data_IF_083819031211
#
_entry.id   IF_083819031211
#
_cell.length_a   1.000
_cell.length_b   1.000
_cell.length_c   1.000
_cell.angle_alpha   90.00
_cell.angle_beta   90.00
_cell.angle_gamma   90.00
#
_symmetry.space_group_name_H-M   'P 1'
#
loop_
_entity.id
_entity.type
_entity.pdbx_description
1 polymer ?
#
# COMPACT_ATOMS: atom_id res chain seq x y z
N UNK A 1 -12.29 13.79 8.39
CA UNK A 1 -10.79 14.20 7.85
C UNK A 1 -10.33 13.43 6.99
N UNK A 2 -10.71 13.84 5.59
CA UNK A 2 -10.22 13.28 4.41
C UNK A 2 -9.11 12.56 4.48
N UNK A 3 -8.53 11.22 4.54
CA UNK A 3 -7.04 10.92 4.39
C UNK A 3 -6.73 11.24 2.79
N UNK A 4 -5.96 12.13 2.53
CA UNK A 4 -5.00 12.38 1.59
C UNK A 4 -4.38 10.27 1.31
N UNK A 5 -3.82 10.06 0.24
CA UNK A 5 -3.14 9.00 0.16
C UNK A 5 -1.81 9.44 0.17
N UNK A 6 -1.20 8.98 1.46
CA UNK A 6 -0.04 9.40 1.74
C UNK A 6 0.77 8.89 0.53
N UNK A 7 2.17 9.83 -0.11
CA UNK A 7 3.08 9.53 -1.06
C UNK A 7 4.27 9.00 -0.28
N UNK A 8 3.45 8.48 0.46
CA UNK A 8 4.67 6.70 1.17
C UNK A 8 4.20 5.96 -0.36
N UNK A 9 4.26 6.28 -1.18
CA UNK A 9 5.00 4.98 -2.36
C UNK A 9 6.01 5.15 -1.51
N UNK A 10 6.41 3.81 -1.28
CA UNK A 10 7.69 3.31 -1.01
C UNK A 10 8.14 3.06 -2.27
N UNK A 11 8.46 4.16 -2.78
CA UNK A 11 9.74 4.80 -3.38
C UNK A 11 11.29 4.43 -3.06
N UNK A 12 11.95 3.53 -2.88
CA UNK A 12 13.25 2.94 -2.52
C UNK A 12 13.89 4.81 -2.54
N UNK A 13 13.92 5.13 -1.15
CA UNK A 13 14.15 7.03 -1.52
C UNK A 13 15.17 6.65 -1.86
N UNK A 14 16.61 5.80 -1.61
CA UNK A 14 18.18 6.08 -1.97
C UNK A 14 18.17 5.94 -4.02
N UNK A 15 16.96 5.51 -4.27
CA UNK A 15 16.73 5.39 -6.00
C UNK A 15 16.49 6.98 -6.56
N UNK A 16 15.81 7.27 -5.69
CA UNK A 16 14.89 8.23 -5.66
C UNK A 16 16.13 9.75 -5.74
N UNK A 17 16.54 9.71 -4.63
CA UNK A 17 18.02 10.24 -4.33
C UNK A 17 18.65 10.30 -5.38
N UNK A 18 19.27 9.10 -5.72
CA UNK A 18 20.28 9.23 -7.11
C UNK A 18 20.19 9.50 -8.24
N UNK A 19 18.57 9.74 -8.46
CA UNK A 19 17.68 10.19 -9.71
C UNK A 19 17.89 11.53 -9.85
N UNK A 20 17.46 11.90 -8.44
CA UNK A 20 17.35 13.53 -8.53
C UNK A 20 18.50 14.52 -8.27
N UNK A 21 19.59 13.46 -7.66
CA UNK A 21 21.09 14.07 -7.61
C UNK A 21 21.82 14.31 -9.16
N UNK A 22 21.23 13.07 -10.11
CA UNK A 22 22.02 13.23 -11.43
C UNK A 22 21.33 14.15 -12.17
N UNK A 23 19.87 13.93 -12.14
CA UNK A 23 18.78 15.26 -12.62
C UNK A 23 19.48 16.92 -12.10
N UNK A 24 19.05 17.10 -10.88
CA UNK A 24 19.78 18.49 -10.17
C UNK A 24 21.51 18.63 -11.06
N UNK A 25 22.29 18.17 -11.27
CA UNK A 25 23.63 18.21 -11.36
C UNK A 25 23.24 18.35 -13.03
N UNK A 26 22.66 17.26 -14.06
CA UNK A 26 22.44 18.05 -15.17
C UNK A 26 22.13 19.43 -15.57
N UNK A 27 21.41 19.85 -14.95
CA UNK A 27 20.29 20.73 -15.01
C UNK A 27 20.71 21.91 -14.08
N UNK A 28 21.88 21.55 -13.32
CA UNK A 28 22.52 23.22 -12.83
C UNK A 28 21.39 23.75 -11.96
N UNK A 29 20.48 23.14 -11.41
CA UNK A 29 19.71 23.09 -10.17
C UNK A 29 20.01 22.66 -8.69
N UNK A 30 19.06 23.16 -7.67
CA UNK A 30 18.69 22.26 -6.82
C UNK A 30 17.13 22.02 -6.63
N UNK A 31 16.87 20.86 -6.52
CA UNK A 31 15.79 20.31 -6.43
C UNK A 31 14.91 19.77 -5.20
N UNK A 32 13.98 19.94 -4.68
CA UNK A 32 13.30 19.33 -3.42
C UNK A 32 12.22 18.45 -3.91
N UNK A 33 11.70 17.56 -3.38
CA UNK A 33 10.59 16.80 -3.30
C UNK A 33 9.75 17.12 -1.97
N UNK A 34 8.09 17.61 -2.06
CA UNK A 34 7.43 18.23 -1.35
C UNK A 34 6.02 16.96 -1.75
N UNK A 35 5.73 16.67 0.22
CA UNK A 35 4.51 16.53 0.03
C UNK A 35 3.19 17.25 -0.17
N UNK A 36 1.98 17.02 -0.62
CA UNK A 36 1.10 18.07 -0.83
C UNK A 36 1.00 19.41 0.44
N UNK A 37 1.37 18.87 1.79
CA UNK A 37 1.36 20.15 3.20
C UNK A 37 2.23 20.78 2.51
N UNK A 38 3.48 20.51 1.85
CA UNK A 38 5.09 21.37 1.77
C UNK A 38 5.61 20.69 2.54
N UNK A 39 6.31 19.70 2.83
CA UNK A 39 6.86 19.09 3.74
C UNK A 39 7.62 18.32 2.68
N UNK A 40 9.03 18.57 3.37
CA UNK A 40 10.17 18.31 2.18
C UNK A 40 9.99 16.54 2.28
N UNK A 41 10.45 15.76 0.95
CA UNK A 41 10.24 14.30 1.07
C UNK A 41 11.83 13.71 0.71
N UNK A 42 12.03 14.56 -0.01
CA UNK A 42 13.45 14.47 -0.31
C UNK A 42 14.56 15.16 -1.59
N UNK A 43 15.41 15.61 -1.15
CA UNK A 43 16.54 16.82 -1.50
C UNK A 43 17.75 16.44 -2.52
N UNK A 44 17.80 17.05 -3.55
CA UNK A 44 19.10 16.60 -3.97
C UNK A 44 20.39 16.90 -3.11
N UNK A 45 20.08 18.16 -1.81
CA UNK A 45 21.34 17.89 -0.34
C UNK A 45 20.63 17.83 0.52
N UNK A 46 21.49 17.55 1.56
CA UNK A 46 20.60 17.36 2.65
C UNK A 46 20.04 18.35 3.26
N UNK A 47 20.42 20.10 2.67
CA UNK A 47 19.42 21.14 2.79
C UNK A 47 18.89 21.40 1.58
N UNK A 48 17.90 21.30 0.76
CA UNK A 48 17.96 21.15 -0.88
C UNK A 48 17.22 22.81 -1.24
N UNK A 49 17.13 23.37 0.13
CA UNK A 49 16.82 24.49 0.03
C UNK A 49 17.69 25.37 0.77
N UNK A 50 17.94 27.19 0.35
CA UNK A 50 18.78 27.96 0.53
C UNK A 50 18.82 28.57 2.16
N UNK A 51 17.65 27.91 2.95
CA UNK A 51 17.19 27.41 4.09
C UNK A 51 17.83 26.48 5.19
N UNK A 52 18.88 26.28 4.64
CA UNK A 52 19.94 25.45 5.60
C UNK A 52 19.71 26.33 6.70
N UNK A 53 20.66 27.36 6.44
CA UNK A 53 21.28 28.50 7.94
C UNK A 53 19.82 28.82 8.70
N UNK A 54 18.64 28.81 8.42
CA UNK A 54 17.35 29.02 9.11
C UNK A 54 16.60 28.07 9.34
N UNK A 55 16.72 26.69 9.14
CA UNK A 55 16.38 25.27 9.10
C UNK A 55 17.93 24.34 9.23
N UNK A 56 18.20 24.63 10.22
CA UNK A 56 18.95 23.71 10.89
C UNK A 56 18.49 21.96 11.33
N UNK A 57 19.14 20.95 10.15
CA UNK A 57 18.85 19.83 10.19
C UNK A 57 17.94 19.04 8.99
N UNK A 58 18.02 19.57 8.14
CA UNK A 58 16.97 18.76 7.12
C UNK A 58 15.48 19.08 6.69
N UNK A 59 15.16 19.88 7.69
CA UNK A 59 13.58 19.80 7.76
C UNK A 59 13.58 21.40 7.97
N UNK A 60 12.40 21.53 7.21
CA UNK A 60 11.67 23.08 6.90
C UNK A 60 10.84 23.39 7.99
N UNK A 61 11.30 23.84 8.76
CA UNK A 61 11.24 24.33 11.06
C UNK A 61 10.81 26.17 10.92
N UNK A 62 11.24 26.75 10.04
CA UNK A 62 11.36 28.46 9.80
C UNK A 62 9.69 28.64 9.92
N UNK A 63 8.98 29.61 10.55
CA UNK A 63 7.58 29.77 10.29
C UNK A 63 7.09 30.20 8.58
N UNK A 64 7.83 31.48 8.27
CA UNK A 64 7.84 31.75 7.17
C UNK A 64 8.48 30.89 5.94
N UNK A 65 8.84 29.77 5.97
CA UNK A 65 8.97 29.15 5.14
C UNK A 65 8.10 28.01 5.08
N UNK A 66 7.35 27.75 5.94
CA UNK A 66 6.82 26.72 6.07
C UNK A 66 5.44 27.85 5.39
N UNK A 67 4.80 28.18 5.95
CA UNK A 67 3.81 29.10 5.39
C UNK A 67 3.80 29.61 4.06
N UNK A 68 4.97 29.58 3.39
CA UNK A 68 5.08 29.94 1.69
C UNK A 68 5.09 28.82 1.23
N UNK A 69 5.98 27.49 1.65
CA UNK A 69 5.37 26.12 1.11
C UNK A 69 4.08 25.86 1.11
N UNK A 70 3.63 25.69 2.42
CA UNK A 70 2.13 25.43 2.44
C UNK A 70 0.89 26.54 1.03
N UNK A 71 1.50 27.77 1.52
CA UNK A 71 0.73 28.75 0.34
C UNK A 71 0.83 28.16 -0.75
N UNK A 72 2.23 27.95 -1.03
CA UNK A 72 2.64 27.52 -2.32
C UNK A 72 1.58 26.04 -3.31
N UNK A 73 1.97 25.24 -2.24
CA UNK A 73 1.49 23.75 -2.61
C UNK A 73 0.05 23.62 -2.52
N UNK A 74 -0.97 24.77 -1.91
CA UNK A 74 -2.34 24.88 -1.81
C UNK A 74 -2.68 26.00 -3.26
N UNK A 75 -1.87 26.24 -4.37
CA UNK A 75 -2.04 27.45 -5.34
C UNK A 75 -2.70 29.01 -4.60
N UNK A 76 -1.98 29.07 -3.17
CA UNK A 76 -2.13 30.43 -2.73
C UNK A 76 -1.23 31.39 -2.39
N UNK A 77 -0.03 30.52 -2.78
CA UNK A 77 1.26 31.50 -2.63
C UNK A 77 1.28 33.00 -2.91
N UNK A 78 1.76 34.37 -2.33
CA UNK A 78 1.24 35.25 -3.05
C UNK A 78 2.01 35.33 -4.24
N UNK A 79 0.98 35.50 -5.15
CA UNK A 79 1.35 35.67 -6.53
C UNK A 79 2.28 37.01 -6.01
N UNK A 80 3.09 37.64 -6.64
CA UNK A 80 3.89 38.87 -7.03
C UNK A 80 2.57 39.66 -8.39
N UNK A 81 1.99 40.66 -7.67
CA UNK A 81 1.04 40.72 -8.52
C UNK A 81 1.32 41.32 -10.17
N UNK A 82 0.82 39.98 -10.49
CA UNK A 82 0.75 39.80 -12.04
C UNK A 82 1.84 38.82 -12.56
N UNK A 83 2.23 37.79 -11.70
CA UNK A 83 2.69 37.06 -12.44
C UNK A 83 1.95 35.68 -12.28
N UNK A 84 2.72 34.90 -13.27
CA UNK A 84 1.48 33.77 -13.85
C UNK A 84 1.36 32.45 -12.94
N UNK A 85 0.64 31.58 -12.53
CA UNK A 85 1.17 30.20 -11.58
C UNK A 85 2.29 29.74 -11.80
N UNK A 86 2.69 29.78 -13.22
CA UNK A 86 3.85 28.81 -13.54
C UNK A 86 5.42 29.49 -13.07
N UNK A 87 5.07 30.91 -13.25
CA UNK A 87 6.13 31.44 -12.78
C UNK A 87 7.19 31.25 -11.28
N UNK A 88 8.48 31.94 -11.69
CA UNK A 88 9.32 31.43 -10.01
C UNK A 88 8.99 32.50 -9.04
N UNK A 89 8.21 31.51 -7.48
CA UNK A 89 7.83 32.24 -6.54
C UNK A 89 9.03 32.71 -6.02
N UNK A 90 9.02 34.18 -5.76
CA UNK A 90 9.89 34.49 -4.48
C UNK A 90 9.95 34.20 -3.28
N UNK A 91 10.31 33.49 -2.73
CA UNK A 91 10.45 33.02 -1.24
C UNK A 91 10.77 34.35 -0.06
N UNK A 92 10.39 34.10 0.94
CA UNK A 92 10.61 35.00 2.10
C UNK A 92 12.44 36.12 2.01
N UNK A 93 12.99 34.84 1.68
CA UNK A 93 14.41 35.39 1.71
C UNK A 93 15.22 35.57 0.41
N UNK A 94 14.02 36.03 -0.38
CA UNK A 94 14.33 36.75 -1.77
C UNK A 94 14.98 35.56 -3.06
N UNK A 95 14.57 34.45 -2.76
CA UNK A 95 15.20 32.91 -3.79
C UNK A 95 14.17 32.70 -4.53
N UNK A 96 14.54 32.92 -6.12
CA UNK A 96 13.25 32.72 -6.77
C UNK A 96 13.05 30.63 -6.66
N UNK A 97 11.65 30.40 -6.57
CA UNK A 97 11.93 28.95 -6.80
C UNK A 97 10.79 28.07 -7.39
N UNK A 98 10.84 27.64 -8.17
CA UNK A 98 9.84 27.06 -9.29
C UNK A 98 9.28 25.85 -8.59
N UNK A 99 7.85 25.97 -8.64
CA UNK A 99 7.24 24.78 -8.11
C UNK A 99 6.61 24.11 -9.04
N UNK A 100 6.51 22.88 -9.17
CA UNK A 100 5.62 22.08 -10.48
C UNK A 100 4.93 21.17 -9.77
N UNK A 101 3.48 20.59 -9.87
CA UNK A 101 2.74 20.12 -9.71
C UNK A 101 3.34 17.96 -10.20
N UNK A 102 3.79 17.28 -9.40
CA UNK A 102 3.47 15.66 -10.06
C UNK A 102 2.31 15.06 -9.53
N UNK A 103 1.43 14.90 -10.86
CA UNK A 103 0.43 13.96 -10.54
C UNK A 103 0.50 12.59 -10.63
N UNK A 104 -1.08 11.82 -9.78
CA UNK A 104 -1.20 10.76 -10.59
C UNK A 104 -3.11 10.47 -10.78
N UNK A 105 -3.15 10.43 -11.92
CA UNK A 105 -4.64 10.63 -13.06
C UNK A 105 -4.52 12.32 -12.39
N UNK A 106 -6.09 12.99 -12.41
CA UNK A 106 -6.15 14.30 -12.00
C UNK A 106 -5.66 14.74 -10.59
N UNK A 107 -5.07 14.07 -9.38
CA UNK A 107 -4.77 14.63 -8.55
C UNK A 107 -3.18 15.03 -8.38
N UNK A 108 -2.76 16.03 -7.88
CA UNK A 108 -1.53 16.68 -7.13
C UNK A 108 -1.43 15.29 -6.01
N UNK A 109 0.25 14.39 -6.19
CA UNK A 109 0.70 13.90 -5.64
C UNK A 109 1.58 14.49 -4.55
N UNK A 110 2.71 15.02 -4.95
CA UNK A 110 3.86 15.76 -4.84
C UNK A 110 3.68 17.20 -5.62
N UNK A 111 4.53 17.92 -4.77
CA UNK A 111 5.33 18.95 -5.64
C UNK A 111 6.82 18.67 -5.94
N UNK A 112 7.28 18.99 -6.83
CA UNK A 112 8.56 19.72 -7.31
C UNK A 112 9.14 21.23 -7.39
N UNK A 113 10.01 21.30 -6.37
CA UNK A 113 10.51 22.33 -5.95
C UNK A 113 11.58 22.81 -6.61
N UNK A 114 11.95 23.39 -7.63
CA UNK A 114 13.56 24.08 -8.24
C UNK A 114 13.85 25.16 -8.05
N UNK A 115 14.84 24.85 -7.21
CA UNK A 115 15.71 26.87 -7.23
C UNK A 115 17.24 26.53 -7.90
N UNK A 116 17.63 27.73 -8.14
CA UNK A 116 19.09 27.65 -8.57
C UNK A 116 20.13 27.08 -7.72
N UNK A 117 21.08 26.55 -8.21
CA UNK A 117 22.22 25.59 -7.67
C UNK A 117 22.70 26.59 -6.70
N UNK A 118 22.93 26.43 -5.05
CA UNK A 118 23.67 27.00 -4.74
C UNK A 118 25.29 26.52 -4.97
N UNK A 119 25.78 27.37 -4.70
CA UNK A 119 27.66 26.96 -4.22
C UNK A 119 27.69 25.99 -3.24
N UNK A 120 28.57 25.25 -3.41
CA UNK A 120 28.52 23.96 -2.02
C UNK A 120 29.39 24.60 -0.98
N UNK A 121 29.13 24.53 0.03
CA UNK A 121 29.92 24.88 1.17
C UNK A 121 31.37 24.49 0.84
N UNK A 122 31.42 23.66 0.58
CA UNK A 122 32.92 22.76 -0.07
C UNK A 122 33.76 23.45 -1.44
N UNK A 123 33.19 23.99 -1.74
CA UNK A 123 33.52 25.04 -2.83
C UNK A 123 34.55 26.22 -2.46
N UNK A 124 35.63 26.25 -1.43
CA UNK A 124 36.71 27.00 -1.46
C UNK A 124 37.28 28.61 -2.11
N UNK A 125 35.75 28.84 -2.58
CA UNK A 125 35.44 30.14 -2.97
C UNK A 125 35.46 31.58 -1.73
N UNK A 126 35.95 32.56 -1.80
CA UNK A 126 36.12 33.37 -0.22
C UNK A 126 34.96 33.70 -0.53
N UNK A 127 34.01 33.47 0.03
CA UNK A 127 32.87 34.50 0.57
C UNK A 127 33.62 36.21 1.01
N UNK A 128 33.13 36.72 0.65
CA UNK A 128 33.92 38.39 0.61
C UNK A 128 32.66 38.30 1.94
N UNK A 129 32.85 38.60 2.90
CA UNK A 129 31.13 39.08 3.59
C UNK A 129 31.29 40.64 3.72
N UNK A 130 30.47 40.87 2.84
CA UNK A 130 29.37 41.87 2.67
C UNK A 130 29.44 42.56 3.96
N UNK A 131 30.23 43.44 4.77
CA UNK A 131 29.78 44.20 5.80
C UNK A 131 28.97 44.89 6.10
N UNK A 132 27.29 44.87 6.08
CA UNK A 132 26.46 45.94 6.15
C UNK A 132 24.75 44.56 6.91
N UNK A 133 24.89 43.96 5.85
CA UNK A 133 23.62 42.76 6.23
C UNK A 133 23.40 42.32 7.33
N UNK A 134 22.40 42.46 8.06
CA UNK A 134 22.46 41.65 9.37
C UNK A 134 21.54 40.43 9.32
N UNK A 135 22.36 39.33 10.48
CA UNK A 135 22.52 37.87 10.05
C UNK A 135 21.12 36.64 9.98
N UNK A 136 21.41 36.35 8.53
CA UNK A 136 20.33 36.30 7.68
C UNK A 136 20.66 36.57 6.28
N UNK A 137 21.01 37.59 5.48
CA UNK A 137 21.16 38.41 4.38
C UNK A 137 22.00 36.74 3.35
N UNK A 138 21.27 35.99 3.29
CA UNK A 138 21.86 35.00 1.91
C UNK A 138 22.34 36.03 0.88
N UNK A 139 23.08 36.17 0.18
CA UNK A 139 23.86 36.70 -1.08
C UNK A 139 23.04 36.57 -2.35
N UNK A 140 22.87 38.05 -3.20
CA UNK A 140 21.52 37.23 -3.97
C UNK A 140 22.14 36.54 -4.76
N UNK A 141 21.91 35.13 -5.24
CA UNK A 141 21.65 34.16 -6.09
C UNK A 141 20.93 34.68 -6.90
N UNK A 142 21.93 35.42 -8.21
CA UNK A 142 21.02 35.45 -9.71
C UNK A 142 20.27 34.34 -9.98
N UNK A 143 19.68 34.12 -10.49
CA UNK A 143 18.32 32.76 -10.78
C UNK A 143 19.04 32.70 -12.48
N UNK A 144 19.32 31.62 -13.14
CA UNK A 144 19.34 31.33 -14.05
C UNK A 144 17.84 31.76 -15.02
N UNK A 145 18.68 33.02 -16.16
CA UNK A 145 17.51 33.45 -16.79
C UNK A 145 16.04 31.87 -17.95
N UNK A 146 16.38 30.89 -17.29
CA UNK A 146 15.78 29.61 -18.14
C UNK A 146 15.29 28.78 -16.64
N UNK A 147 15.23 29.69 -15.80
CA UNK A 147 14.50 28.55 -14.08
C UNK A 147 13.39 28.18 -14.34
N UNK A 148 12.09 28.62 -15.03
CA UNK A 148 10.99 28.47 -15.02
C UNK A 148 11.20 26.81 -16.40
N UNK A 149 11.79 27.11 -17.63
CA UNK A 149 12.16 26.03 -18.56
C UNK A 149 12.68 24.82 -17.84
N UNK A 150 13.61 24.96 -16.89
CA UNK A 150 14.89 23.78 -16.31
C UNK A 150 13.99 23.12 -15.03
N UNK A 151 12.65 24.14 -14.96
CA UNK A 151 12.19 23.58 -13.74
C UNK A 151 10.53 21.97 -14.49
N UNK A 152 10.26 23.13 -15.76
CA UNK A 152 8.83 22.17 -16.59
C UNK A 152 9.84 20.91 -17.20
N UNK A 153 11.21 20.88 -17.30
CA UNK A 153 11.87 19.66 -17.87
C UNK A 153 12.38 18.99 -16.59
N UNK A 154 12.65 19.20 -15.45
CA UNK A 154 12.80 18.30 -14.13
C UNK A 154 11.07 17.93 -14.15
N UNK A 155 10.40 18.56 -13.79
CA UNK A 155 9.05 18.41 -13.91
C UNK A 155 8.45 17.13 -14.48
N UNK A 156 8.78 17.03 -15.82
CA UNK A 156 8.85 16.41 -16.83
C UNK A 156 9.09 15.03 -16.66
N UNK A 157 10.57 14.91 -16.41
CA UNK A 157 11.40 13.98 -16.06
C UNK A 157 10.83 13.15 -14.90
N UNK A 158 10.95 13.82 -13.84
CA UNK A 158 10.26 13.34 -12.85
C UNK A 158 9.05 12.87 -12.61
N UNK A 159 7.73 13.25 -13.50
CA UNK A 159 6.61 12.92 -13.88
C UNK A 159 6.52 11.31 -14.27
N UNK A 160 7.47 11.41 -15.37
CA UNK A 160 7.55 10.01 -16.02
C UNK A 160 8.49 9.18 -15.53
N UNK A 161 9.19 9.46 -14.48
CA UNK A 161 9.71 8.47 -13.81
C UNK A 161 8.73 7.48 -12.56
N UNK A 162 7.95 8.93 -12.07
CA UNK A 162 6.71 8.73 -10.99
C UNK A 162 5.42 7.34 -11.92
N UNK A 163 5.53 7.97 -13.30
CA UNK A 163 4.52 7.55 -13.93
C UNK A 163 5.53 6.01 -14.11
N UNK A 164 6.41 5.88 -14.70
CA UNK A 164 7.02 4.06 -15.14
C UNK A 164 7.16 3.29 -13.81
N UNK A 165 7.51 3.88 -12.43
CA UNK A 165 7.39 3.33 -11.14
C UNK A 165 5.79 2.89 -11.03
N UNK A 166 4.81 3.78 -10.73
CA UNK A 166 3.67 3.08 -10.93
C UNK A 166 3.03 2.03 -11.88
N UNK A 167 3.38 1.81 -12.97
CA UNK A 167 3.31 1.34 -13.82
C UNK A 167 3.90 -0.51 -13.70
N UNK A 168 5.39 -0.22 -13.49
CA UNK A 168 5.91 -1.06 -12.88
C UNK A 168 5.34 -1.53 -11.51
N UNK A 169 4.47 -1.04 -10.90
CA UNK A 169 4.22 -1.69 -9.54
C UNK A 169 3.27 -2.17 -9.61
N UNK A 170 1.92 -1.82 -10.69
CA UNK A 170 0.53 -2.52 -11.16
C UNK A 170 1.02 -3.70 -12.19
N UNK A 171 2.10 -3.72 -12.88
CA UNK A 171 2.74 -4.76 -13.56
C UNK A 171 3.37 -6.17 -12.31
N UNK A 172 4.19 -5.23 -11.64
CA UNK A 172 4.74 -6.02 -10.73
C UNK A 172 3.64 -7.31 -9.57
N UNK A 173 2.74 -6.23 -9.59
CA UNK A 173 1.60 -6.73 -8.72
C UNK A 173 0.44 -7.71 -9.63
N UNK A 174 0.46 -7.53 -10.63
CA UNK A 174 -0.47 -8.07 -12.03
C UNK A 174 0.61 -9.62 -11.73
N UNK A 175 1.66 -9.34 -12.14
CA UNK A 175 3.06 -10.60 -12.26
C UNK A 175 2.60 -11.58 -10.69
N UNK A 176 2.76 -10.95 -9.83
CA UNK A 176 2.40 -11.64 -8.65
C UNK A 176 1.22 -12.19 -8.43
N UNK A 177 0.21 -11.81 -8.75
CA UNK A 177 -1.42 -12.39 -8.45
C UNK A 177 -1.21 -13.63 -9.42
N UNK A 178 -0.77 -13.37 -10.61
CA UNK A 178 -0.89 -14.33 -11.71
C UNK A 178 0.41 -15.32 -11.21
N UNK A 179 1.24 -15.32 -10.52
CA UNK A 179 2.06 -16.58 -9.89
C UNK A 179 1.97 -16.93 -8.96
N UNK A 180 0.83 -16.38 -8.25
CA UNK A 180 0.42 -17.37 -6.84
C UNK A 180 -0.73 -17.91 -7.25
N UNK A 181 -1.38 -17.58 -8.51
CA UNK A 181 -2.78 -18.59 -8.75
C UNK A 181 -2.10 -19.52 -9.85
N UNK A 182 -1.01 -19.54 -10.55
CA UNK A 182 -0.43 -20.25 -11.29
C UNK A 182 0.21 -21.41 -10.26
N UNK A 183 0.96 -20.95 -9.00
CA UNK A 183 0.99 -22.19 -7.70
C UNK A 183 0.48 -22.58 -7.63
N UNK A 184 -0.95 -22.12 -7.15
CA UNK A 184 -1.84 -23.09 -6.47
C UNK A 184 -2.79 -23.95 -7.16
N UNK A 185 -3.00 -23.51 -8.89
CA UNK A 185 -3.09 -24.60 -9.50
C UNK A 185 -2.78 -25.75 -9.56
N UNK A 186 -1.46 -25.58 -9.20
CA UNK A 186 0.13 -27.15 -9.39
C UNK A 186 -0.07 -27.58 -8.15
N UNK A 187 -0.46 -26.66 -7.04
CA UNK A 187 -0.57 -27.28 -5.70
C UNK A 187 -2.30 -27.66 -5.39
N UNK A 188 -2.80 -27.40 -5.72
CA UNK A 188 -4.18 -28.12 -5.76
C UNK A 188 -4.68 -29.45 -6.64
N UNK A 189 -3.48 -29.38 -7.38
CA UNK A 189 -3.31 -30.69 -8.05
C UNK A 189 -2.43 -31.79 -7.64
N UNK A 190 -1.79 -31.20 -6.60
CA UNK A 190 -0.28 -32.31 -5.81
C UNK A 190 -0.21 -32.60 -4.79
N UNK A 191 -1.14 -31.60 -4.18
CA UNK A 191 -1.39 -31.79 -2.60
C UNK A 191 -2.51 -32.26 -1.56
N UNK A 192 -1.93 -33.63 -1.20
CA UNK A 192 -2.60 -33.97 -0.08
C UNK A 192 -3.09 -33.56 1.38
N UNK A 193 -1.88 -32.11 1.56
CA UNK A 193 -2.53 -31.67 2.74
C UNK A 193 -3.12 -30.54 2.66
N UNK A 194 -4.27 -30.45 3.18
CA UNK A 194 -5.28 -28.89 3.44
C UNK A 194 -4.67 -27.89 3.80
N UNK A 195 -3.73 -28.17 5.12
CA UNK A 195 -3.42 -27.05 5.78
C UNK A 195 -2.11 -26.21 4.86
N UNK A 196 -1.39 -26.77 4.56
CA UNK A 196 -0.63 -26.30 3.82
C UNK A 196 -1.11 -25.01 2.19
N UNK A 197 -2.21 -25.88 1.38
CA UNK A 197 -3.10 -24.96 0.53
C UNK A 197 -4.29 -23.73 1.50
N UNK A 198 -4.38 -24.28 2.04
CA UNK A 198 -5.03 -22.91 2.99
C UNK A 198 -4.23 -21.75 3.29
N UNK A 199 -3.00 -22.04 3.99
CA UNK A 199 -1.91 -21.00 4.47
C UNK A 199 -1.45 -20.41 3.41
N UNK A 200 -1.16 -20.92 2.06
CA UNK A 200 -0.66 -20.53 0.55
C UNK A 200 -1.67 -19.60 0.72
N UNK A 201 -3.07 -20.02 0.38
CA UNK A 201 -3.97 -18.94 0.00
C UNK A 201 -3.97 -17.62 0.73
N UNK A 202 -4.33 -17.83 2.29
CA UNK A 202 -4.64 -16.79 3.44
C UNK A 202 -3.18 -15.73 3.05
N UNK A 203 -1.81 -17.03 2.81
CA UNK A 203 -0.78 -15.99 2.47
C UNK A 203 -0.72 -14.92 1.68
N UNK A 204 -0.93 -15.41 0.39
CA UNK A 204 -1.33 -14.73 -1.23
C UNK A 204 -2.50 -13.61 -0.58
N UNK A 205 -3.57 -13.87 -0.53
CA UNK A 205 -4.26 -12.93 0.21
C UNK A 205 -3.87 -11.70 0.94
N UNK A 206 -3.16 -12.07 1.90
CA UNK A 206 -2.27 -11.01 2.59
C UNK A 206 -1.67 -10.24 2.25
N UNK A 207 -0.28 -10.80 1.48
CA UNK A 207 0.59 -10.10 0.49
C UNK A 207 0.01 -9.18 -0.62
N UNK A 208 -1.23 -9.72 -1.62
CA UNK A 208 -1.85 -9.28 -2.24
C UNK A 208 -2.77 -8.01 -2.17
N UNK A 209 -3.55 -7.98 -1.13
CA UNK A 209 -4.47 -7.11 -0.83
C UNK A 209 -4.35 -6.46 0.48
N UNK A 210 -3.53 -6.40 0.98
CA UNK A 210 -3.01 -6.09 2.74
C UNK A 210 -4.34 -6.13 3.32
N UNK A 211 -4.86 -6.59 3.83
CA UNK A 211 -6.29 -6.77 4.57
C UNK A 211 -5.66 -6.36 5.78
N UNK A 212 -6.64 -5.69 7.38
CA UNK A 212 -6.15 -5.39 8.04
C UNK A 212 -6.25 -6.47 8.87
N UNK A 213 -7.20 -7.37 8.55
CA UNK A 213 -7.48 -8.72 9.55
C UNK A 213 -8.01 -9.71 7.94
N UNK A 214 -7.79 -11.09 7.82
CA UNK A 214 -7.73 -12.02 7.41
C UNK A 214 -8.19 -13.01 8.23
N UNK A 215 -9.46 -13.95 7.71
CA UNK A 215 -9.52 -15.09 8.74
C UNK A 215 -10.17 -16.01 8.08
N UNK A 216 -10.41 -17.40 8.35
CA UNK A 216 -11.12 -18.20 7.73
C UNK A 216 -11.91 -19.28 8.74
N UNK A 217 -13.39 -19.34 8.93
CA UNK A 217 -14.55 -19.98 9.56
C UNK A 217 -14.74 -21.01 8.75
N UNK A 218 -14.87 -22.17 9.01
CA UNK A 218 -15.03 -23.40 8.58
C UNK A 218 -16.48 -23.85 9.11
N UNK A 219 -17.37 -24.60 8.45
CA UNK A 219 -18.41 -25.06 9.22
C UNK A 219 -18.38 -26.23 10.44
N UNK A 220 -19.28 -25.95 11.23
CA UNK A 220 -19.55 -26.56 12.53
C UNK A 220 -20.61 -26.57 12.95
N UNK A 221 -21.87 -27.46 12.43
CA UNK A 221 -23.22 -27.92 12.77
C UNK A 221 -23.78 -26.71 12.06
N UNK A 222 -24.25 -25.89 12.84
CA UNK A 222 -25.48 -24.94 12.11
C UNK A 222 -24.41 -23.48 12.04
N UNK A 223 -23.18 -23.51 12.57
CA UNK A 223 -22.46 -22.19 12.56
C UNK A 223 -21.31 -22.44 11.69
N UNK A 224 -20.60 -21.15 12.11
CA UNK A 224 -18.98 -21.28 11.74
C UNK A 224 -18.10 -21.24 12.71
N UNK A 225 -17.44 -21.62 12.40
CA UNK A 225 -16.27 -21.49 13.30
C UNK A 225 -14.39 -21.32 13.00
N UNK A 226 -13.98 -19.53 13.07
CA UNK A 226 -12.56 -19.48 13.25
C UNK A 226 -11.50 -20.05 13.30
N UNK A 227 -10.72 -20.88 12.31
CA UNK A 227 -9.95 -21.73 12.50
C UNK A 227 -8.31 -21.07 12.29
N UNK A 228 -8.41 -20.04 11.37
CA UNK A 228 -7.13 -19.55 11.15
C UNK A 228 -7.51 -18.04 10.75
N UNK A 229 -6.43 -16.91 11.45
CA UNK A 229 -6.31 -15.78 11.57
C UNK A 229 -5.44 -15.25 11.14
N UNK A 230 -4.83 -13.88 10.32
CA UNK A 230 -3.57 -13.71 9.65
C UNK A 230 -4.07 -11.80 10.44
N UNK A 231 -3.07 -10.85 10.47
CA UNK A 231 -3.13 -9.64 10.11
C UNK A 231 -3.17 -9.17 11.61
N UNK A 232 -3.39 -7.81 12.21
CA UNK A 232 -3.17 -7.39 13.66
C UNK A 232 -4.15 -7.20 13.96
N UNK A 233 -5.46 -7.12 13.50
CA UNK A 233 -6.51 -6.90 14.34
C UNK A 233 -7.43 -7.85 14.33
N UNK A 234 -6.49 -9.68 14.07
CA UNK A 234 -7.60 -10.51 13.88
C UNK A 234 -7.08 -11.73 14.90
N UNK A 235 -6.57 -11.74 15.58
CA UNK A 235 -5.85 -12.69 16.94
C UNK A 235 -7.38 -13.09 17.63
N UNK A 236 -8.45 -11.96 17.78
CA UNK A 236 -9.15 -12.31 18.53
C UNK A 236 -10.24 -12.98 17.93
N UNK A 237 -10.03 -13.00 16.87
CA UNK A 237 -11.23 -13.81 15.99
C UNK A 237 -11.33 -15.15 16.22
N UNK A 238 -9.84 -15.94 16.71
CA UNK A 238 -9.32 -17.11 16.33
C UNK A 238 -10.38 -18.03 17.66
N UNK A 239 -10.79 -19.17 17.48
CA UNK A 239 -12.13 -20.37 17.68
C UNK A 239 -13.32 -19.64 17.78
N UNK A 240 -13.49 -18.14 17.56
CA UNK A 240 -15.01 -17.83 17.40
C UNK A 240 -15.79 -18.75 17.05
N UNK A 241 -16.99 -19.13 17.27
CA UNK A 241 -17.98 -19.25 16.85
C UNK A 241 -19.10 -18.22 16.33
N UNK A 242 -19.86 -18.33 15.45
CA UNK A 242 -20.97 -17.68 14.42
C UNK A 242 -22.07 -18.19 14.10
N UNK A 243 -23.06 -18.28 14.48
CA UNK A 243 -24.17 -18.68 13.31
C UNK A 243 -24.47 -18.18 12.39
N UNK A 244 -25.04 -19.38 11.32
CA UNK A 244 -25.29 -19.00 9.81
C UNK A 244 -26.41 -18.53 9.34
N UNK A 245 -26.84 -17.94 10.36
CA UNK A 245 -28.50 -17.43 10.45
C UNK A 245 -28.40 -15.71 10.49
N UNK A 246 -26.93 -15.65 11.15
CA UNK A 246 -27.19 -13.92 11.13
C UNK A 246 -25.92 -13.11 9.63
N UNK A 247 -27.00 -12.12 9.62
CA UNK A 247 -26.51 -11.32 8.05
C UNK A 247 -25.22 -10.82 8.34
N UNK A 248 -24.22 -10.51 7.66
CA UNK A 248 -24.22 -11.18 6.01
C UNK A 248 -23.56 -12.10 5.97
N UNK A 249 -23.14 -13.10 6.84
CA UNK A 249 -22.53 -14.40 6.72
C UNK A 249 -24.16 -15.25 5.98
N UNK A 250 -25.00 -15.38 6.57
CA UNK A 250 -26.29 -15.41 5.55
C UNK A 250 -26.21 -15.34 3.94
N UNK A 251 -26.25 -14.52 3.87
CA UNK A 251 -26.33 -13.87 2.66
C UNK A 251 -25.28 -15.12 1.79
N UNK A 252 -23.91 -14.82 2.38
CA UNK A 252 -22.88 -15.26 1.62
C UNK A 252 -23.20 -16.87 1.73
N UNK A 253 -23.70 -17.34 2.40
CA UNK A 253 -24.05 -18.89 2.46
C UNK A 253 -24.90 -19.35 1.91
N UNK A 254 -25.86 -18.48 1.52
CA UNK A 254 -27.42 -18.84 0.87
C UNK A 254 -27.03 -18.30 -0.53
N UNK A 255 -26.20 -17.88 -1.41
CA UNK A 255 -26.07 -17.48 -2.38
C UNK A 255 -25.09 -17.96 -3.07
N UNK A 256 -23.93 -18.53 -2.18
CA UNK A 256 -22.58 -18.66 -2.79
C UNK A 256 -21.54 -17.71 -3.62
N UNK A 257 -21.84 -16.60 -3.28
CA UNK A 257 -21.21 -15.84 -4.43
C UNK A 257 -20.59 -15.13 -2.72
N UNK A 258 -19.67 -14.16 -3.55
CA UNK A 258 -18.71 -12.68 -2.09
C UNK A 258 -19.81 -11.69 -1.96
N UNK A 259 -19.77 -11.32 -0.79
CA UNK A 259 -20.59 -10.24 -0.04
C UNK A 259 -19.97 -9.62 0.31
N UNK A 260 -19.75 -8.05 0.07
CA UNK A 260 -18.68 -6.78 0.19
C UNK A 260 -19.97 -6.33 1.73
N UNK A 261 -19.92 -6.01 2.84
CA UNK A 261 -20.21 -5.59 3.89
C UNK A 261 -19.30 -4.50 4.49
N UNK A 262 -20.50 -3.47 3.84
CA UNK A 262 -20.16 -1.96 4.17
C UNK A 262 -19.98 -1.72 5.69
N UNK A 263 -21.30 -2.11 6.25
CA UNK A 263 -22.14 -2.27 7.55
C UNK A 263 -21.19 -2.41 8.81
N UNK A 264 -20.14 -3.15 8.26
CA UNK A 264 -19.10 -3.70 9.34
C UNK A 264 -19.94 -4.54 9.94
N UNK A 265 -20.96 -5.40 9.48
CA UNK A 265 -22.09 -6.26 10.57
C UNK A 265 -21.36 -7.49 10.46
N UNK A 266 -20.87 -7.89 9.52
CA UNK A 266 -20.12 -9.29 9.47
C UNK A 266 -18.89 -9.59 10.92
N UNK A 267 -18.39 -8.21 10.92
CA UNK A 267 -16.95 -7.83 11.73
C UNK A 267 -17.90 -7.85 13.39
N UNK A 268 -18.95 -7.22 13.43
CA UNK A 268 -19.76 -7.36 14.50
C UNK A 268 -20.22 -8.48 14.90
N UNK A 269 -20.17 -9.34 13.78
CA UNK A 269 -20.64 -11.10 14.31
C UNK A 269 -20.00 -11.47 14.84
N UNK A 270 -18.61 -11.49 14.35
CA UNK A 270 -17.25 -12.85 14.51
C UNK A 270 -16.74 -12.18 15.92
N UNK A 271 -16.40 -10.51 15.54
CA UNK A 271 -15.77 -9.99 17.03
C UNK A 271 -16.74 -9.93 18.70
N UNK A 272 -17.70 -9.90 18.07
CA UNK A 272 -18.67 -9.10 19.03
C UNK A 272 -18.94 -7.92 19.67
N UNK A 273 -18.13 -7.06 18.72
CA UNK A 273 -17.94 -5.68 18.94
C UNK A 273 -18.26 -4.97 17.54
N UNK A 274 -18.30 -3.49 18.05
CA UNK A 274 -18.40 -2.63 17.03
C UNK A 274 -17.03 -2.85 16.44
N UNK A 275 -17.06 -2.49 14.79
CA UNK A 275 -15.71 -2.47 14.07
C UNK A 275 -15.02 -0.71 14.97
N UNK A 276 -14.24 -1.02 14.75
CA UNK A 276 -13.40 0.39 15.08
C UNK A 276 -13.97 1.63 13.57
N UNK A 277 -14.35 2.72 13.99
CA UNK A 277 -14.91 3.32 12.99
C UNK A 277 -13.64 3.89 12.39
N UNK A 278 -12.90 3.17 11.06
CA UNK A 278 -11.94 2.94 10.10
C UNK A 278 -12.19 3.25 8.60
N UNK A 279 -13.59 3.54 8.39
CA UNK A 279 -14.58 3.45 7.11
C UNK A 279 -13.58 2.06 6.19
N UNK A 280 -13.39 1.31 6.64
CA UNK A 280 -13.07 0.19 6.27
C UNK A 280 -14.18 -0.71 5.77
N UNK A 281 -14.02 -1.66 5.10
CA UNK A 281 -14.78 -2.89 4.30
C UNK A 281 -15.07 -4.19 5.03
N UNK A 282 -15.94 -5.19 4.89
CA UNK A 282 -15.65 -6.41 4.89
C UNK A 282 -16.04 -7.22 4.29
N UNK A 283 -14.68 -8.18 3.31
CA UNK A 283 -15.17 -8.97 2.17
C UNK A 283 -15.36 -10.18 2.41
N UNK A 284 -16.11 -10.97 2.37
CA UNK A 284 -17.02 -12.03 2.66
C UNK A 284 -16.53 -13.09 1.14
N UNK A 285 -16.10 -13.91 1.39
CA UNK A 285 -15.59 -15.34 0.02
C UNK A 285 -16.14 -16.14 0.37
N UNK A 286 -17.15 -17.17 -0.26
CA UNK A 286 -17.75 -18.64 -0.06
C UNK A 286 -16.04 -19.66 -0.28
N UNK A 287 -16.28 -20.16 0.65
CA UNK A 287 -15.14 -21.68 0.33
C UNK A 287 -16.34 -22.76 -0.19
N UNK A 288 -16.98 -22.32 -1.16
CA UNK A 288 -18.04 -23.48 -2.08
C UNK A 288 -17.04 -24.59 -2.98
N UNK A 289 -17.49 -25.27 -2.81
CA UNK A 289 -16.76 -26.43 -3.50
C UNK A 289 -18.25 -26.93 -4.50
N UNK A 290 -18.58 -27.71 -5.98
CA UNK A 290 -19.41 -28.25 -6.12
C UNK A 290 -20.61 -29.13 -5.79
N UNK A 291 -19.80 -29.65 -4.83
CA UNK A 291 -20.36 -30.71 -3.70
C UNK A 291 -21.31 -30.14 -2.53
N UNK A 292 -20.34 -28.59 -1.78
CA UNK A 292 -20.40 -28.65 -0.60
C UNK A 292 -20.14 -27.12 -0.31
N UNK A 293 -20.68 -26.47 0.57
CA UNK A 293 -20.20 -25.07 1.07
C UNK A 293 -18.88 -25.51 2.71
N UNK A 294 -18.00 -25.31 2.63
CA UNK A 294 -17.09 -25.60 3.71
C UNK A 294 -16.73 -24.75 4.65
N UNK A 295 -17.02 -23.43 4.06
CA UNK A 295 -16.95 -22.45 5.05
C UNK A 295 -16.73 -20.84 4.27
N UNK A 296 -16.26 -19.93 5.08
CA UNK A 296 -16.05 -18.44 4.61
C UNK A 296 -14.87 -17.82 4.88
N UNK A 297 -14.43 -17.07 4.11
CA UNK A 297 -12.65 -16.51 3.81
C UNK A 297 -13.84 -15.13 3.95
N UNK A 298 -12.99 -14.32 5.12
CA UNK A 298 -13.02 -12.76 5.33
C UNK A 298 -11.96 -12.08 5.51
N UNK A 299 -11.97 -11.06 4.68
CA UNK A 299 -10.90 -9.88 4.94
C UNK A 299 -11.82 -8.27 5.15
N UNK A 300 -10.74 -7.78 6.37
CA UNK A 300 -11.15 -6.65 6.47
C UNK A 300 -10.22 -5.61 5.69
N UNK A 301 -10.99 -5.17 4.15
CA UNK A 301 -9.88 -4.11 4.12
C UNK A 301 -10.66 -2.59 3.95
N UNK A 302 -9.25 -1.73 3.52
CA UNK A 302 -9.71 -0.46 3.85
C UNK A 302 -10.14 0.62 3.03
N UNK A 303 -10.48 -0.45 2.26
CA UNK A 303 -11.26 0.13 0.68
C UNK A 303 -12.46 -0.50 -0.04
N UNK A 304 -13.16 -0.65 -0.46
CA UNK A 304 -14.10 -1.37 -1.56
C UNK A 304 -12.81 -2.30 -2.75
N UNK A 305 -13.28 -3.27 -2.72
CA UNK A 305 -11.97 -3.64 -3.89
C UNK A 305 -12.91 -3.65 -4.70
N UNK A 306 -11.81 -3.61 -6.16
CA UNK A 306 -12.44 -3.18 -7.85
C UNK A 306 -13.21 -4.85 -8.17
N UNK A 307 -13.47 -4.64 -9.25
CA UNK A 307 -14.43 -6.19 -9.35
C UNK A 307 -13.39 -7.07 -10.26
N UNK A 308 -12.36 -6.70 -10.95
CA UNK A 308 -10.88 -7.52 -11.27
C UNK A 308 -10.40 -8.15 -9.95
N UNK A 309 -10.32 -7.03 -8.97
CA UNK A 309 -9.79 -8.03 -7.44
C UNK A 309 -10.83 -8.40 -6.64
N UNK A 310 -11.95 -8.41 -6.61
CA UNK A 310 -12.82 -9.40 -6.37
C UNK A 310 -13.08 -10.51 -6.73
N UNK A 311 -13.08 -10.45 -8.52
CA UNK A 311 -12.79 -11.48 -8.92
C UNK A 311 -11.94 -12.72 -8.06
N UNK A 312 -10.27 -12.22 -8.52
CA UNK A 312 -9.28 -12.68 -7.97
C UNK A 312 -9.43 -13.69 -6.73
N UNK A 313 -10.01 -12.53 -6.56
CA UNK A 313 -10.02 -12.87 -4.38
C UNK A 313 -11.38 -14.07 -4.38
N UNK A 314 -12.59 -14.49 -5.19
CA UNK A 314 -13.13 -15.21 -5.18
C UNK A 314 -12.26 -16.40 -6.04
N UNK A 315 -11.63 -16.38 -6.63
CA UNK A 315 -10.79 -17.81 -7.43
C UNK A 315 -9.77 -17.82 -6.78
N UNK A 316 -9.11 -17.31 -5.55
CA UNK A 316 -8.41 -17.98 -4.21
C UNK A 316 -9.12 -18.91 -3.54
N UNK A 317 -10.37 -18.09 -3.37
CA UNK A 317 -11.34 -18.88 -1.83
C UNK A 317 -12.13 -20.12 -2.71
N UNK A 318 -11.96 -20.02 -4.34
CA UNK A 318 -12.25 -21.34 -5.10
C UNK A 318 -11.19 -22.58 -5.24
N UNK A 319 -10.25 -21.89 -5.23
CA UNK A 319 -8.86 -22.81 -4.91
C UNK A 319 -9.11 -23.52 -3.67
N UNK A 320 -9.02 -22.62 -2.42
CA UNK A 320 -8.97 -23.10 -0.95
C UNK A 320 -10.21 -24.33 -0.99
N UNK A 321 -11.13 -23.92 -1.47
CA UNK A 321 -12.49 -25.07 -1.53
C UNK A 321 -11.87 -26.62 -1.97
N UNK A 322 -11.65 -26.45 -3.48
CA UNK A 322 -11.48 -27.35 -4.07
C UNK A 322 -10.47 -28.65 -3.19
N UNK A 323 -9.36 -27.59 -2.62
CA UNK A 323 -8.49 -28.24 -1.90
C UNK A 323 -8.79 -28.75 -0.79
N UNK A 324 -9.62 -28.27 0.11
CA UNK A 324 -10.11 -28.75 1.46
C UNK A 324 -10.77 -29.81 0.80
N UNK A 325 -11.79 -30.05 -0.13
CA UNK A 325 -12.51 -31.25 -0.41
C UNK A 325 -11.99 -32.29 -0.68
N UNK A 326 -11.03 -31.78 -1.52
CA UNK A 326 -9.84 -32.98 -2.41
C UNK A 326 -9.45 -34.05 -0.47
N UNK A 327 -9.08 -32.86 0.54
CA UNK A 327 -8.23 -33.27 1.36
C UNK A 327 -8.79 -34.55 2.29
N UNK A 328 -10.27 -34.06 2.50
CA UNK A 328 -11.18 -34.53 3.17
C UNK A 328 -11.72 -35.96 2.43
N UNK A 329 -11.88 -35.83 1.21
CA UNK A 329 -12.19 -37.08 0.02
C UNK A 329 -11.18 -38.51 0.68
N UNK A 330 -9.67 -37.48 0.62
CA UNK A 330 -8.31 -38.36 0.66
C UNK A 330 -8.31 -39.09 2.00
N UNK A 331 -8.50 -38.14 3.25
CA UNK A 331 -8.59 -38.44 4.60
C UNK A 331 -9.40 -39.56 4.87
N UNK A 332 -11.31 -39.53 4.48
CA UNK A 332 -12.10 -40.39 4.39
C UNK A 332 -11.55 -41.47 3.81
N UNK A 333 -11.36 -41.90 2.61
CA UNK A 333 -10.61 -42.94 1.78
C UNK A 333 -9.59 -43.57 2.49
N UNK A 334 -8.34 -42.95 3.02
CA UNK A 334 -7.46 -43.96 4.29
C UNK A 334 -7.94 -44.07 5.18
N UNK A 335 -8.82 -43.58 5.72
CA UNK A 335 -8.93 -44.41 7.12
C UNK A 335 -10.31 -45.53 6.51
N UNK A 336 -11.18 -45.34 5.17
CA UNK A 336 -11.87 -47.08 4.78
C UNK A 336 -10.80 -47.69 4.77
N UNK A 337 -9.32 -47.30 3.90
CA UNK A 337 -8.75 -48.60 3.63
C UNK A 337 -7.75 -48.94 4.68
N UNK A 338 -7.79 -48.00 6.06
CA UNK A 338 -6.95 -48.41 6.99
C UNK A 338 -7.67 -49.23 7.98
N UNK A 339 -9.47 -49.12 8.21
CA UNK A 339 -10.00 -49.69 9.32
C UNK A 339 -10.64 -51.14 8.25
N UNK A 340 -11.21 -52.31 9.57
CA UNK A 340 -12.17 -53.09 9.35
C UNK A 340 -13.84 -52.45 9.19
N UNK A 341 -14.13 -52.64 7.85
CA UNK A 341 -16.07 -52.09 8.01
C UNK A 341 -16.94 -53.02 9.46
N UNK A 342 -16.14 -53.84 9.58
CA UNK A 342 -17.00 -54.82 10.44
C UNK A 342 -16.82 -54.54 12.27
N UNK A 343 -15.28 -53.79 12.64
CA UNK A 343 -15.09 -53.42 13.74
C UNK A 343 -14.93 -52.37 13.74
N UNK A 344 -14.86 -51.02 13.09
CA UNK A 344 -14.03 -50.19 13.56
C UNK A 344 -12.66 -49.90 13.46
N UNK A 345 -12.00 -50.88 13.93
CA UNK A 345 -10.46 -51.09 14.14
C UNK A 345 -9.54 -51.25 13.41
N UNK A 346 -8.84 -51.06 13.35
CA UNK A 346 -7.52 -50.92 12.10
C UNK A 346 -7.21 -52.71 11.51
N UNK A 347 -7.55 -52.20 10.00
CA UNK A 347 -7.16 -53.60 9.88
C UNK A 347 -5.66 -53.80 9.65
N UNK A 348 -5.07 -54.89 8.84
CA UNK A 348 -3.75 -55.34 8.64
C UNK A 348 -3.07 -54.17 8.57
N UNK A 349 -3.30 -53.46 7.32
CA UNK A 349 -2.35 -52.53 6.69
C UNK A 349 -2.35 -51.29 7.58
N UNK A 350 -3.73 -50.90 8.23
CA UNK A 350 -3.24 -50.16 9.41
C UNK A 350 -2.66 -50.52 10.72
N UNK A 351 -2.55 -51.67 10.57
CA UNK A 351 -1.86 -51.95 11.69
C UNK A 351 -0.57 -51.81 11.77
N UNK A 352 -0.21 -52.11 10.47
CA UNK A 352 1.24 -52.10 10.03
C UNK A 352 2.19 -50.85 9.96
N UNK A 353 1.11 -49.94 9.26
CA UNK A 353 1.59 -48.47 9.51
C UNK A 353 1.57 -47.45 10.38
N UNK A 354 1.21 -48.08 11.59
CA UNK A 354 1.44 -46.96 12.54
C UNK A 354 2.54 -47.99 13.90
N UNK A 355 3.01 -49.28 13.89
CA UNK A 355 4.46 -49.61 14.10
C UNK A 355 5.49 -49.52 12.95
N UNK A 356 5.81 -48.92 12.09
CA UNK A 356 6.76 -48.19 11.47
C UNK A 356 6.45 -46.61 11.53
#
# INVERSE_FOLDING_TARGET
MSHVPNLTVDLHLGAWVDFQQALSRALGVDLALLDTLGGVVAGSRPDPLPCAALNPGGAVRHPACVAFYEAAARGRAPAVEGVAPEDPLRCPFGLLVALRPLQSGDRPVAFLAVGPALASADDEAPVQAATGAGPGAVAPVVPPADLSRRADVAAAAAQETLRALVERRLLGLGRLEWSALYHLSRLVTSVHDSEAVVALVLNSLMLLYQPRALWLALRAGDGLVVTHVRGTDAAELAGRAVPLSVPPLRDVWQARTPVVDRSGAAVVAMAGAPPPDDGGVAVLLPLASPTDQLGVIGLHLPAPPGDDSLRNMEIFASFAAVAMENARLVSLLRDQANTDPLTGLFNRAGFLGVLD
#
